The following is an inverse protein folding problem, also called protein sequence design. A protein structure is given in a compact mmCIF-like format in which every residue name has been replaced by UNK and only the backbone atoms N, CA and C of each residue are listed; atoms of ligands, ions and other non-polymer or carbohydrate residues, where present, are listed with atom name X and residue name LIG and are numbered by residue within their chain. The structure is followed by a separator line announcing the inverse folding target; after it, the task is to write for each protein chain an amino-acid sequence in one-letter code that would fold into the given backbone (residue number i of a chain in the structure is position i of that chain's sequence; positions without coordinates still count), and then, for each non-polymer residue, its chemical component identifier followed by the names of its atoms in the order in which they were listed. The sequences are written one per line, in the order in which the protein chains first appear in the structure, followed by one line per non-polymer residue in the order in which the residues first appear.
data_IF_474772025677
#
_entry.id   IF_474772025677
#
_cell.length_a   1.000
_cell.length_b   1.000
_cell.length_c   1.000
_cell.angle_alpha   90.00
_cell.angle_beta   90.00
_cell.angle_gamma   90.00
#
_symmetry.space_group_name_H-M   'P 1'
#
loop_
_entity.id
_entity.type
_entity.pdbx_description
1 polymer ?
#
# COMPACT_ATOMS: atom_id res chain seq x y z
N UNK A 1 6.11 3.92 4.57
CA UNK A 1 6.33 3.53 3.41
C UNK A 1 5.79 4.47 1.92
N UNK A 2 4.63 5.07 1.43
CA UNK A 2 4.57 5.77 0.81
C UNK A 2 5.75 6.70 -0.01
N UNK A 3 6.29 7.67 1.26
CA UNK A 3 7.56 8.64 1.01
C UNK A 3 8.69 7.64 -0.03
N UNK A 4 8.94 6.69 0.44
CA UNK A 4 9.55 5.33 -0.02
C UNK A 4 9.45 5.55 -1.60
N UNK A 5 8.44 5.32 -1.98
CA UNK A 5 8.00 5.05 -3.51
C UNK A 5 7.81 6.26 -4.41
N UNK A 6 7.76 7.37 -3.72
CA UNK A 6 7.90 8.67 -4.26
C UNK A 6 9.29 9.30 -4.29
N UNK A 7 10.61 8.29 -3.66
CA UNK A 7 12.20 8.88 -3.83
C UNK A 7 12.52 8.20 -4.92
N UNK A 8 12.12 6.88 -5.35
CA UNK A 8 12.10 5.60 -6.31
C UNK A 8 11.77 5.94 -7.66
N UNK A 9 10.59 6.56 -7.65
CA UNK A 9 9.61 6.23 -8.97
C UNK A 9 9.31 7.96 -9.33
N UNK A 10 9.08 8.22 -10.26
CA UNK A 10 8.19 9.39 -10.68
C UNK A 10 6.76 9.61 -10.93
N UNK A 11 5.78 8.09 -11.04
CA UNK A 11 5.16 8.08 -10.95
C UNK A 11 4.53 6.79 -10.32
N UNK A 12 3.92 7.10 -9.18
CA UNK A 12 3.29 5.83 -7.88
C UNK A 12 1.87 5.97 -8.08
N UNK A 13 1.46 4.63 -8.34
CA UNK A 13 -0.15 4.05 -8.40
C UNK A 13 -0.16 3.62 -6.85
N UNK A 14 -1.12 3.75 -5.97
CA UNK A 14 -1.60 3.84 -4.83
C UNK A 14 -3.08 2.88 -4.38
N UNK A 15 -2.82 1.90 -4.09
CA UNK A 15 -3.99 1.17 -4.30
C UNK A 15 -4.76 1.03 -3.04
N UNK A 16 -5.81 1.72 -2.75
CA UNK A 16 -6.68 1.65 -1.58
C UNK A 16 -7.70 0.60 -1.73
N UNK A 17 -7.70 -0.24 -0.74
CA UNK A 17 -9.04 -1.61 -0.72
C UNK A 17 -10.36 -0.46 -1.10
N UNK A 18 -10.97 -0.70 -1.59
CA UNK A 18 -12.69 -0.70 -1.64
C UNK A 18 -13.69 -1.14 -0.13
N UNK A 19 -14.51 -0.59 -0.02
CA UNK A 19 -15.06 -1.01 1.43
C UNK A 19 -15.83 -2.21 1.20
N UNK A 20 -16.27 -2.34 -0.18
CA UNK A 20 -17.05 -3.84 -0.89
C UNK A 20 -16.00 -4.63 -0.54
N UNK A 21 -14.70 -4.73 -0.81
CA UNK A 21 -13.96 -5.49 -0.85
C UNK A 21 -13.35 -5.89 1.00
N UNK A 22 -13.16 -4.96 1.63
CA UNK A 22 -13.25 -5.08 3.27
C UNK A 22 -14.40 -6.09 3.83
N UNK A 23 -15.39 -6.43 3.00
CA UNK A 23 -16.43 -7.90 3.76
C UNK A 23 -15.83 -8.64 3.17
N UNK A 24 -14.63 -9.04 2.39
CA UNK A 24 -14.02 -10.65 2.47
C UNK A 24 -12.91 -10.62 2.93
N UNK A 25 -12.53 -9.86 3.51
CA UNK A 25 -11.04 -9.73 4.28
C UNK A 25 -11.28 -9.74 5.72
N UNK A 26 -11.11 -11.06 6.59
CA UNK A 26 -10.93 -11.20 7.67
C UNK A 26 -10.26 -10.44 8.69
N UNK A 27 -10.10 -8.97 8.71
CA UNK A 27 -9.90 -7.56 9.41
C UNK A 27 -10.60 -7.60 10.75
N UNK A 28 -9.46 -7.66 11.81
CA UNK A 28 -10.08 -7.70 13.09
C UNK A 28 -9.99 -6.25 13.34
N UNK A 29 -11.56 -5.95 14.43
CA UNK A 29 -12.07 -4.34 14.67
C UNK A 29 -12.30 -3.77 12.82
N UNK A 30 -12.91 -4.71 12.14
CA UNK A 30 -13.35 -3.84 10.57
C UNK A 30 -13.85 -2.59 10.86
N UNK A 31 -15.13 -2.90 11.69
CA UNK A 31 -16.00 -1.31 12.10
C UNK A 31 -15.29 -0.27 12.20
N UNK A 32 -14.03 -0.69 12.86
CA UNK A 32 -12.96 1.32 13.13
C UNK A 32 -12.04 1.06 12.14
N UNK A 33 -12.54 0.47 10.76
CA UNK A 33 -11.66 0.98 9.31
C UNK A 33 -12.61 2.08 8.96
N UNK A 34 -11.84 2.91 8.78
CA UNK A 34 -12.56 4.37 7.78
C UNK A 34 -13.60 4.31 6.66
N UNK A 35 -14.22 4.96 6.47
CA UNK A 35 -14.80 4.33 5.17
C UNK A 35 -13.79 4.72 3.98
N UNK A 36 -13.93 4.33 2.75
CA UNK A 36 -12.89 4.65 1.69
C UNK A 36 -12.86 6.03 1.36
N UNK A 37 -13.84 6.99 1.11
CA UNK A 37 -13.42 7.81 0.56
C UNK A 37 -12.34 9.01 2.09
N UNK A 38 -13.17 8.50 2.94
CA UNK A 38 -11.60 8.92 4.22
C UNK A 38 -10.48 8.75 4.59
N UNK A 39 -9.88 7.17 3.57
CA UNK A 39 -8.67 6.91 3.70
C UNK A 39 -7.87 6.95 2.23
N UNK A 40 -9.01 7.94 1.10
CA UNK A 40 -8.27 8.69 0.00
C UNK A 40 -7.77 9.86 0.72
N UNK A 41 -8.78 10.48 1.07
CA UNK A 41 -8.75 12.25 2.04
C UNK A 41 -7.63 11.72 2.30
N UNK A 42 -7.32 11.40 3.53
CA UNK A 42 -5.96 11.21 4.18
C UNK A 42 -4.87 11.41 3.36
N UNK A 43 -5.05 9.96 2.90
CA UNK A 43 -3.60 9.43 1.56
C UNK A 43 -3.14 10.79 1.01
N UNK A 44 -4.32 11.67 0.42
CA UNK A 44 -4.33 12.91 -0.69
C UNK A 44 -3.29 13.42 0.19
N UNK A 45 -4.36 13.98 0.93
CA UNK A 45 -3.97 14.75 1.71
C UNK A 45 -2.17 15.15 2.81
N UNK A 46 -1.72 13.67 2.68
CA UNK A 46 -0.80 13.50 2.84
C UNK A 46 0.08 13.74 1.71
N UNK A 47 -0.01 12.88 0.90
CA UNK A 47 0.80 12.98 -0.57
C UNK A 47 1.17 14.74 -0.95
N UNK A 48 -0.08 15.58 -1.37
CA UNK A 48 -0.29 16.72 -1.67
C UNK A 48 0.37 17.86 -0.58
N UNK A 49 0.35 17.71 0.68
CA UNK A 49 0.77 18.58 1.81
C UNK A 49 1.94 18.01 2.36
N UNK A 50 2.43 17.25 2.01
CA UNK A 50 4.37 16.42 2.62
C UNK A 50 5.08 15.78 1.81
N UNK A 51 4.22 15.19 0.62
CA UNK A 51 5.48 14.68 -0.21
C UNK A 51 5.89 15.42 -1.10
N UNK A 52 4.59 16.10 -2.04
CA UNK A 52 4.31 16.87 -3.73
C UNK A 52 5.16 18.61 -3.33
N UNK A 53 4.82 18.73 -1.38
CA UNK A 53 5.84 20.26 -1.37
C UNK A 53 7.52 20.06 -1.15
N UNK A 54 7.92 18.42 -1.90
CA UNK A 54 9.20 18.30 -1.26
C UNK A 54 9.88 17.95 -2.52
N UNK A 55 8.85 17.23 -3.62
CA UNK A 55 9.63 16.45 -4.66
C UNK A 55 7.99 16.74 -5.92
N UNK A 56 7.93 18.09 -6.02
CA UNK A 56 7.22 18.85 -6.91
C UNK A 56 6.86 17.88 -8.19
N UNK A 57 7.63 17.24 -8.75
CA UNK A 57 8.06 16.72 -10.28
C UNK A 57 7.38 14.86 -9.89
N UNK A 58 7.04 14.94 -9.09
CA UNK A 58 6.43 13.40 -9.04
C UNK A 58 4.83 13.37 -9.38
N UNK A 59 4.07 12.49 -9.96
CA UNK A 59 2.64 12.25 -10.35
C UNK A 59 2.70 10.90 -9.29
N UNK A 60 1.08 11.15 -9.41
CA UNK A 60 0.55 9.51 -8.47
C UNK A 60 -0.82 9.42 -9.18
N UNK A 61 -1.57 8.16 -9.08
CA UNK A 61 -2.97 8.11 -8.91
C UNK A 61 -3.39 7.27 -8.04
N UNK A 62 -4.38 7.48 -7.81
CA UNK A 62 -5.16 6.58 -6.73
C UNK A 62 -6.16 5.60 -7.23
N UNK A 63 -5.83 4.22 -6.69
CA UNK A 63 -6.75 3.28 -7.41
C UNK A 63 -7.35 2.14 -6.60
N UNK A 64 -9.14 2.55 -6.61
CA UNK A 64 -9.83 1.45 -5.97
C UNK A 64 -9.40 -0.23 -6.02
N UNK A 65 -8.91 -0.76 -4.77
CA UNK A 65 -8.67 -2.26 -5.83
C UNK A 65 -9.32 -3.31 -4.73
N UNK A 66 -10.30 -4.08 -5.21
CA UNK A 66 -10.67 -5.27 -4.23
C UNK A 66 -10.27 -6.31 -3.78
N UNK A 67 -8.70 -6.38 -4.29
CA UNK A 67 -7.94 -7.34 -4.33
C UNK A 67 -6.95 -7.22 -4.33
N UNK A 68 -5.62 -7.91 -3.90
CA UNK A 68 -4.09 -7.26 -3.61
C UNK A 68 -3.75 -7.39 -4.50
N UNK A 69 -4.04 -8.19 -6.22
CA UNK A 69 -3.91 -8.31 -7.51
C UNK A 69 -4.31 -7.51 -8.50
N UNK A 70 -5.15 -6.93 -8.61
CA UNK A 70 -5.91 -6.19 -9.23
C UNK A 70 -5.30 -5.33 -10.24
N UNK A 71 -4.18 -4.66 -9.71
CA UNK A 71 -3.47 -3.35 -10.47
C UNK A 71 -2.07 -4.05 -10.91
N UNK A 72 -1.93 -4.73 -10.22
CA UNK A 72 -0.22 -5.60 -10.19
C UNK A 72 -0.30 -6.57 -11.59
N UNK A 73 -1.65 -7.22 -11.48
CA UNK A 73 -1.58 -8.63 -12.91
C UNK A 73 -1.52 -7.25 -14.37
N UNK A 74 -2.51 -6.65 -14.44
CA UNK A 74 -2.84 -6.09 -15.18
C UNK A 74 -1.96 -5.34 -16.24
N UNK A 75 -1.47 -6.24 -17.74
CA UNK A 75 -0.66 -6.11 -18.58
C UNK A 75 -0.18 -4.77 -18.74
N UNK A 76 -1.47 -4.35 -19.32
CA UNK A 76 -1.59 -2.95 -20.38
C UNK A 76 -0.54 -2.02 -19.17
N UNK A 77 -0.98 -2.21 -17.83
CA UNK A 77 0.38 -1.30 -16.82
C UNK A 77 1.49 -1.68 -16.96
N UNK A 78 2.32 -0.53 -17.33
CA UNK A 78 3.93 -0.55 -17.10
C UNK A 78 4.19 0.01 -15.20
N UNK A 79 4.54 -1.10 -14.84
CA UNK A 79 4.98 -1.65 -13.46
C UNK A 79 6.28 -1.94 -13.16
N UNK A 80 7.45 -0.94 -12.61
CA UNK A 80 8.52 -1.55 -12.18
C UNK A 80 8.91 -2.13 -11.21
N UNK A 81 8.46 -1.43 -10.08
CA UNK A 81 8.42 -1.86 -8.72
C UNK A 81 7.22 -2.25 -7.71
N UNK A 82 7.39 -2.77 -7.23
CA UNK A 82 6.78 -2.84 -6.03
C UNK A 82 6.82 -2.41 -4.42
N UNK A 83 6.45 -1.37 -3.78
CA UNK A 83 7.16 -1.08 -2.29
C UNK A 83 5.92 -1.75 -1.34
N UNK A 84 6.67 -2.63 -0.64
CA UNK A 84 6.20 -3.59 0.77
C UNK A 84 6.62 -3.32 1.63
N UNK A 85 6.14 -3.81 3.26
CA UNK A 85 6.48 -3.69 4.58
C UNK A 85 6.81 -5.29 4.71
N UNK A 86 7.31 -5.49 5.95
CA UNK A 86 8.05 -6.87 6.08
C UNK A 86 6.34 -8.19 6.05
N UNK A 87 5.14 -6.85 6.67
CA UNK A 87 4.11 -7.86 6.72
C UNK A 87 3.53 -7.94 5.37
N UNK A 88 3.93 -7.64 4.08
CA UNK A 88 3.75 -7.68 2.83
C UNK A 88 4.28 -8.17 1.38
N UNK A 89 5.67 -8.44 2.27
CA UNK A 89 6.83 -9.14 1.65
C UNK A 89 6.35 -10.41 1.24
N UNK A 90 5.71 -11.30 1.59
CA UNK A 90 5.31 -12.86 1.43
C UNK A 90 4.03 -12.58 0.05
N UNK A 91 3.48 -11.80 0.05
CA UNK A 91 2.64 -11.22 -0.83
C UNK A 91 2.92 -10.38 -2.31
N UNK A 92 4.06 -9.82 -2.45
CA UNK A 92 4.69 -9.63 -3.42
C UNK A 92 5.41 -10.23 -3.94
N UNK A 93 5.96 -11.22 -3.07
CA UNK A 93 6.65 -12.91 -4.01
C UNK A 93 5.88 -13.64 -4.54
N UNK A 94 4.47 -13.33 -3.95
CA UNK A 94 3.63 -14.46 -4.56
C UNK A 94 3.15 -13.47 -6.30
N UNK A 95 2.91 -11.95 -6.02
CA UNK A 95 2.66 -11.26 -6.70
C UNK A 95 3.68 -11.78 -8.58
N UNK A 96 4.88 -12.24 -8.06
CA UNK A 96 6.29 -12.14 -9.05
C UNK A 96 5.39 -13.70 -9.71
N UNK A 97 5.16 -14.52 -8.79
CA UNK A 97 5.00 -15.54 -9.44
C UNK A 97 4.06 -16.15 -10.32
N UNK A 98 2.93 -14.88 -9.94
CA UNK A 98 1.52 -14.83 -10.62
C UNK A 98 2.07 -14.00 -11.89
N UNK A 99 2.94 -13.08 -12.11
CA UNK A 99 3.23 -11.85 -12.84
C UNK A 99 3.97 -13.31 -14.12
N UNK A 100 5.09 -14.08 -13.68
CA UNK A 100 5.29 -15.25 -14.55
C UNK A 100 5.17 -15.96 -14.92
N UNK A 101 3.92 -16.67 -14.34
CA UNK A 101 2.65 -17.62 -14.60
C UNK A 101 2.18 -17.03 -15.80
N UNK A 102 1.38 -15.17 -15.47
CA UNK A 102 0.85 -14.76 -17.21
C UNK A 102 2.17 -14.37 -18.25
N UNK A 103 3.25 -14.18 -17.79
CA UNK A 103 4.15 -13.73 -19.46
C UNK A 103 4.57 -12.05 -18.83
N UNK A 104 4.25 -11.67 -17.58
CA UNK A 104 4.47 -10.89 -17.15
C UNK A 104 6.06 -10.64 -16.62
N UNK A 105 6.97 -9.32 -16.82
CA UNK A 105 8.05 -9.38 -16.14
C UNK A 105 7.66 -9.45 -14.96
N UNK A 106 8.82 -9.72 -14.29
CA UNK A 106 8.59 -9.46 -12.14
C UNK A 106 9.18 -8.29 -12.14
N UNK A 107 7.99 -7.86 -10.99
CA UNK A 107 8.37 -6.46 -10.08
C UNK A 107 9.52 -6.48 -9.88
N UNK A 108 10.26 -5.21 -9.47
CA UNK A 108 11.14 -5.00 -8.36
C UNK A 108 10.95 -5.03 -7.30
N UNK A 109 11.45 -5.58 -6.25
CA UNK A 109 10.65 -5.12 -4.82
C UNK A 109 11.07 -4.69 -3.70
N UNK A 110 10.48 -3.49 -3.46
CA UNK A 110 11.46 -2.44 -2.61
C UNK A 110 10.79 -2.95 -1.21
N UNK A 111 11.79 -3.60 0.14
CA UNK A 111 11.21 -3.57 1.14
C UNK A 111 11.34 -2.40 2.08
N UNK A 112 10.19 -1.84 2.62
CA UNK A 112 10.24 -0.88 4.03
C UNK A 112 10.01 -1.41 5.02
N UNK A 113 11.32 -1.26 5.65
CA UNK A 113 10.44 -1.98 7.31
C UNK A 113 9.92 -1.11 8.11
N UNK A 114 9.23 -2.03 8.86
CA UNK A 114 8.32 -1.77 10.09
C UNK A 114 8.69 -0.70 10.75
N UNK A 115 8.33 0.53 11.41
CA UNK A 115 9.15 1.04 12.39
C UNK A 115 8.12 0.07 13.54
N UNK A 116 9.06 0.48 14.81
CA UNK A 116 8.97 -0.76 15.87
C UNK A 116 8.60 0.51 17.20
N UNK A 117 7.73 -0.24 17.74
CA UNK A 117 7.62 0.59 19.19
C UNK A 117 8.71 0.28 20.08
N UNK A 118 8.43 0.93 21.43
CA UNK A 118 9.89 0.94 22.57
C UNK A 118 9.85 -0.54 22.67
N UNK A 119 9.18 -2.15 22.67
CA UNK A 119 9.33 -2.99 23.25
C UNK A 119 9.16 -3.81 21.96
N UNK A 120 10.17 -3.34 20.94
CA UNK A 120 10.44 -3.97 19.32
C UNK A 120 9.86 -4.38 18.31
N UNK A 121 7.95 -4.12 18.65
CA UNK A 121 7.04 -4.82 17.88
C UNK A 121 6.55 -3.75 16.96
N UNK A 122 6.12 -4.10 15.88
CA UNK A 122 5.89 -3.17 14.83
C UNK A 122 4.42 -2.26 14.66
N UNK A 123 4.45 -0.94 14.48
CA UNK A 123 3.82 -0.25 14.79
C UNK A 123 2.85 -0.45 13.18
N UNK A 124 1.36 -0.77 13.77
CA UNK A 124 0.50 -0.82 12.71
C UNK A 124 -0.73 -0.36 13.01
N UNK A 125 -1.14 -0.17 12.07
CA UNK A 125 -3.25 0.52 12.02
C UNK A 125 -4.10 -0.52 12.72
N UNK A 126 -3.58 -1.69 12.83
CA UNK A 126 -4.28 -3.03 13.07
C UNK A 126 -4.25 -2.50 14.95
N UNK A 127 -2.81 -2.50 15.41
CA UNK A 127 -2.63 -2.35 16.47
C UNK A 127 -3.89 -1.26 17.72
N UNK A 128 -3.35 -0.15 16.34
CA UNK A 128 -4.04 0.73 16.79
C UNK A 128 -5.49 0.80 17.35
N UNK A 129 -6.31 0.01 16.08
CA UNK A 129 -7.70 -0.56 16.04
C UNK A 129 -7.84 -1.78 17.42
N UNK A 130 -7.07 -1.88 18.01
CA UNK A 130 -7.50 -3.52 18.92
C UNK A 130 -7.21 -2.55 20.43
N UNK A 131 -7.01 -1.17 20.27
CA UNK A 131 -6.69 -0.54 21.56
C UNK A 131 -4.82 -0.69 21.95
N UNK A 132 -4.22 -1.77 21.32
CA UNK A 132 -2.86 -2.00 21.68
C UNK A 132 -1.83 -0.92 21.67
N UNK A 133 -2.03 0.25 20.74
CA UNK A 133 -0.87 1.43 21.12
C UNK A 133 -2.15 2.50 20.55
N UNK A 134 -2.23 3.31 21.28
CA UNK A 134 -2.55 4.72 21.13
C UNK A 134 -1.81 5.69 20.91
N UNK A 135 -2.74 6.73 19.97
CA UNK A 135 -2.32 7.65 19.23
C UNK A 135 -1.64 9.03 19.99
#
# INVERSE_FOLDING_TARGET
MISKAFEIAEHVIIGIVRDEALAKLDKICREAIQPYDIRILNVTSYVDNVILKKLPDRTYEIVGIFGPYDVVLEGERKIDYIVVSDETLPRAVMINVLREKKGLNSLEIVLVPMIKDQYGRPISAHRFRTGELEA
#
